data_IF_901591186136
#
_entry.id   IF_901591186136
#
_cell.length_a   1.000
_cell.length_b   1.000
_cell.length_c   1.000
_cell.angle_alpha   90.00
_cell.angle_beta   90.00
_cell.angle_gamma   90.00
#
_symmetry.space_group_name_H-M   'P 1'
#
loop_
_entity.id
_entity.type
_entity.pdbx_description
1 polymer ?
#
# COMPACT_ATOMS: atom_id res chain seq x y z
N UNK A 1 14.74 -3.85 17.49
CA UNK A 1 15.37 -4.40 15.47
C UNK A 1 13.86 -3.77 15.10
N UNK A 2 14.22 -2.91 13.93
CA UNK A 2 13.29 -1.97 13.21
C UNK A 2 12.58 -2.52 12.57
N UNK A 3 12.53 -3.72 12.24
CA UNK A 3 11.84 -4.93 11.05
C UNK A 3 10.70 -6.00 12.04
N UNK A 4 11.32 -5.62 13.41
CA UNK A 4 10.13 -6.94 13.80
C UNK A 4 9.01 -6.80 13.95
N UNK A 5 7.92 -7.60 13.29
CA UNK A 5 6.69 -7.44 13.11
C UNK A 5 5.92 -8.01 14.22
N UNK A 6 6.25 -8.00 15.47
CA UNK A 6 5.39 -7.84 16.67
C UNK A 6 5.13 -6.57 16.92
N UNK A 7 6.59 -5.53 16.82
CA UNK A 7 6.45 -4.50 17.35
C UNK A 7 5.10 -3.48 17.60
N UNK A 8 4.87 -3.13 18.53
CA UNK A 8 3.73 -2.20 18.45
C UNK A 8 3.88 -0.70 17.95
N UNK A 9 3.16 -0.34 17.22
CA UNK A 9 3.22 1.39 16.86
C UNK A 9 2.17 2.00 16.90
N UNK A 10 2.17 3.53 17.33
CA UNK A 10 0.69 4.14 18.07
C UNK A 10 0.18 4.49 16.40
N UNK A 11 -1.60 4.46 16.39
CA UNK A 11 -2.51 4.86 15.60
C UNK A 11 -2.08 6.43 15.68
N UNK A 12 -1.23 7.31 14.32
CA UNK A 12 -1.78 8.49 14.04
C UNK A 12 -3.22 9.27 14.06
N UNK A 13 -4.29 8.48 14.14
CA UNK A 13 -5.84 9.05 14.44
C UNK A 13 -6.14 8.44 15.74
N UNK A 14 -5.60 8.05 16.46
CA UNK A 14 -5.74 7.80 17.79
C UNK A 14 -4.44 7.39 18.87
N UNK A 15 -4.48 7.82 19.66
CA UNK A 15 -3.56 8.15 20.80
C UNK A 15 -3.52 6.29 21.47
N UNK A 16 -4.68 5.93 21.71
CA UNK A 16 -4.79 4.95 22.30
C UNK A 16 -4.56 3.57 21.53
N UNK A 17 -4.82 3.45 20.44
CA UNK A 17 -4.83 2.37 19.59
C UNK A 17 -2.99 1.92 19.42
N UNK A 18 -2.56 1.00 20.20
CA UNK A 18 -1.45 0.19 19.65
C UNK A 18 -1.52 -0.72 18.96
N UNK A 19 -0.98 -1.13 17.48
CA UNK A 19 -0.97 -2.35 16.44
C UNK A 19 0.56 -2.87 16.05
N UNK A 20 -0.07 -3.75 15.41
CA UNK A 20 1.51 -4.52 15.60
C UNK A 20 1.78 -4.05 13.84
N UNK A 21 3.39 -3.72 13.99
CA UNK A 21 4.05 -3.31 12.85
C UNK A 21 3.36 -4.09 11.08
N UNK A 22 3.03 -5.53 11.86
CA UNK A 22 2.41 -6.16 10.45
C UNK A 22 0.85 -5.72 10.01
N UNK A 23 0.61 -5.46 10.91
CA UNK A 23 -1.29 -5.03 10.97
C UNK A 23 -1.78 -3.81 11.04
N UNK A 24 -0.20 -2.84 10.78
CA UNK A 24 -0.55 -1.64 10.58
C UNK A 24 -1.32 -0.78 9.82
N UNK A 25 -0.70 -1.53 8.15
CA UNK A 25 -1.54 -1.27 6.88
C UNK A 25 -3.12 -1.04 6.83
N UNK A 26 -3.22 -2.41 7.65
CA UNK A 26 -4.39 -3.05 7.39
C UNK A 26 -5.45 -1.87 8.40
N UNK A 27 -5.27 -1.61 9.77
CA UNK A 27 -5.55 -0.55 10.31
C UNK A 27 -5.67 0.54 9.98
N UNK A 28 -4.76 1.29 9.43
CA UNK A 28 -5.00 2.25 8.89
C UNK A 28 -6.06 2.66 7.72
N UNK A 29 -6.31 1.83 6.81
CA UNK A 29 -7.53 1.88 6.33
C UNK A 29 -8.58 1.90 6.68
N UNK A 30 -8.84 1.42 8.10
CA UNK A 30 -10.07 1.38 8.72
C UNK A 30 -10.30 2.52 9.62
N UNK A 31 -9.28 2.79 10.66
CA UNK A 31 -9.56 3.71 11.14
C UNK A 31 -9.62 5.25 10.44
N UNK A 32 -9.04 5.33 9.20
CA UNK A 32 -9.56 6.56 8.80
C UNK A 32 -10.71 6.79 7.94
N UNK A 33 -11.46 5.26 8.16
CA UNK A 33 -13.15 5.88 7.89
C UNK A 33 -13.58 6.57 8.96
N UNK A 34 -13.09 5.60 10.57
CA UNK A 34 -13.70 6.02 11.48
C UNK A 34 -13.54 7.52 12.15
N UNK A 35 -12.11 8.06 11.59
CA UNK A 35 -11.70 9.33 11.97
C UNK A 35 -11.45 10.81 10.86
N UNK A 36 -12.78 10.90 10.23
CA UNK A 36 -12.56 11.41 9.23
C UNK A 36 -11.94 12.98 9.23
N UNK A 37 -11.90 13.74 10.51
CA UNK A 37 -11.71 14.95 10.08
C UNK A 37 -10.36 14.61 10.21
N UNK A 38 -9.27 13.88 11.38
CA UNK A 38 -7.79 13.75 11.11
C UNK A 38 -7.51 13.50 9.95
N UNK A 39 -8.63 12.70 9.17
CA UNK A 39 -7.77 11.94 8.01
C UNK A 39 -7.98 12.78 6.94
N UNK A 40 -8.50 14.10 7.17
CA UNK A 40 -8.34 15.51 6.74
C UNK A 40 -7.30 16.36 6.76
N UNK A 41 -6.83 16.36 8.02
CA UNK A 41 -5.22 16.37 8.23
C UNK A 41 -3.89 15.95 7.65
N UNK A 42 -4.11 14.73 7.44
CA UNK A 42 -3.24 13.58 7.32
C UNK A 42 -3.03 13.11 6.27
N UNK A 43 -2.04 12.80 5.36
CA UNK A 43 -1.46 12.50 4.11
C UNK A 43 -0.81 11.09 4.18
N UNK A 44 -1.13 10.17 3.44
CA UNK A 44 -0.31 8.93 3.19
C UNK A 44 0.89 9.01 2.65
N UNK A 45 2.20 8.76 2.99
CA UNK A 45 3.56 8.71 1.98
C UNK A 45 3.45 7.62 0.89
N UNK A 46 3.26 8.83 -0.53
CA UNK A 46 3.52 7.70 -1.81
C UNK A 46 4.56 6.49 -1.98
N UNK A 47 5.38 6.77 -0.60
CA UNK A 47 6.85 5.24 -0.69
C UNK A 47 6.57 4.84 0.16
N UNK A 48 5.48 4.92 1.09
CA UNK A 48 5.19 4.26 2.48
C UNK A 48 4.58 3.62 2.74
N UNK A 49 3.31 3.37 2.75
CA UNK A 49 1.86 3.07 3.17
C UNK A 49 1.45 3.11 4.77
N UNK A 50 2.81 2.91 5.91
CA UNK A 50 2.95 2.94 6.81
C UNK A 50 3.14 4.12 7.68
N UNK A 51 3.44 5.43 6.33
CA UNK A 51 3.73 6.27 6.72
C UNK A 51 2.77 7.67 6.53
N UNK A 52 2.15 7.95 8.15
CA UNK A 52 1.12 8.91 7.81
C UNK A 52 1.33 10.12 8.36
N UNK A 53 1.47 11.42 7.29
CA UNK A 53 2.16 12.92 8.11
C UNK A 53 1.11 14.15 7.80
N UNK A 54 1.14 14.90 8.55
CA UNK A 54 0.59 16.00 8.64
C UNK A 54 0.66 16.16 7.24
N UNK A 55 -0.79 16.96 6.71
CA UNK A 55 -0.62 17.36 5.00
C UNK A 55 0.06 18.86 4.89
N UNK A 56 0.33 19.68 5.76
CA UNK A 56 1.30 20.73 5.83
C UNK A 56 2.94 20.37 5.73
N UNK A 57 3.14 19.18 5.94
CA UNK A 57 4.51 18.63 6.17
C UNK A 57 4.77 17.63 5.22
N UNK A 58 4.02 17.49 4.47
CA UNK A 58 3.97 16.03 3.72
C UNK A 58 5.41 16.41 2.36
N UNK A 59 5.43 17.92 1.63
CA UNK A 59 6.22 18.04 1.20
C UNK A 59 7.83 18.16 1.29
N UNK A 60 7.99 18.71 2.79
CA UNK A 60 9.69 18.35 3.52
C UNK A 60 9.57 16.81 3.82
N UNK A 61 8.32 16.49 4.39
CA UNK A 61 8.72 14.57 4.22
C UNK A 61 9.24 13.44 2.81
N UNK A 62 8.43 14.38 2.00
CA UNK A 62 8.75 13.53 1.04
C UNK A 62 10.26 14.02 0.27
N UNK A 63 10.85 14.85 0.90
CA UNK A 63 12.18 15.32 0.37
C UNK A 63 13.38 14.24 1.10
N UNK A 64 12.56 14.04 2.41
CA UNK A 64 13.71 12.86 3.32
C UNK A 64 12.91 11.94 3.82
N UNK A 65 12.39 11.65 2.98
CA UNK A 65 11.79 10.05 2.95
C UNK A 65 13.11 8.92 2.76
N UNK A 66 13.12 7.78 3.96
CA UNK A 66 13.96 7.14 3.85
C UNK A 66 13.41 6.38 2.97
N UNK A 67 12.12 5.86 2.20
CA UNK A 67 11.59 5.03 1.42
C UNK A 67 12.27 5.50 0.00
N UNK A 68 12.14 6.70 -0.07
CA UNK A 68 12.30 6.99 -1.34
C UNK A 68 13.05 6.40 -2.20
N UNK A 69 14.21 6.35 -2.09
CA UNK A 69 15.82 5.81 -2.42
C UNK A 69 15.14 4.23 -3.02
N UNK A 70 14.48 3.12 -1.90
CA UNK A 70 13.85 2.20 -2.95
C UNK A 70 13.09 2.17 -4.05
N UNK A 71 12.43 3.20 -4.20
CA UNK A 71 11.92 3.34 -5.59
C UNK A 71 12.43 3.53 -6.60
N UNK A 72 13.01 4.21 -6.68
CA UNK A 72 14.56 5.11 -7.11
C UNK A 72 15.35 3.79 -7.85
N UNK A 73 15.70 3.25 -6.78
CA UNK A 73 16.01 1.92 -7.67
C UNK A 73 15.34 0.74 -8.28
N UNK A 74 14.32 0.71 -7.70
CA UNK A 74 13.71 -0.20 -8.64
C UNK A 74 13.05 0.11 -10.26
N UNK A 75 13.21 1.85 -10.24
CA UNK A 75 12.88 2.55 -11.46
C UNK A 75 13.83 2.05 -12.79
N UNK A 76 15.25 2.69 -11.86
CA UNK A 76 16.41 2.24 -12.73
C UNK A 76 16.58 0.44 -13.00
N UNK A 77 16.70 -0.27 -11.71
CA UNK A 77 16.61 -1.74 -12.83
C UNK A 77 15.58 -2.29 -13.42
N UNK A 78 14.47 -1.39 -13.58
CA UNK A 78 13.32 -1.51 -14.73
C UNK A 78 13.78 -1.15 -16.07
N UNK A 79 14.94 -0.63 -16.37
CA UNK A 79 15.17 0.29 -16.97
C UNK A 79 16.36 -0.72 -18.02
N UNK A 80 17.04 -1.64 -17.22
CA UNK A 80 17.72 -2.49 -17.97
C UNK A 80 17.45 -3.76 -18.24
N UNK A 81 16.15 -3.99 -17.67
CA UNK A 81 15.23 -5.24 -18.03
C UNK A 81 13.80 -5.07 -18.87
N UNK A 82 14.36 -4.62 -20.14
CA UNK A 82 13.58 -4.46 -21.39
C UNK A 82 12.36 -5.45 -21.12
N UNK A 83 11.36 -5.62 -20.85
CA UNK A 83 9.67 -5.39 -21.55
C UNK A 83 8.66 -4.98 -20.64
N UNK A 84 8.37 -4.18 -20.13
CA UNK A 84 6.51 -3.91 -20.22
C UNK A 84 6.15 -4.74 -21.38
N UNK A 85 6.16 -6.32 -20.96
CA UNK A 85 4.69 -6.80 -22.44
C UNK A 85 3.80 -5.99 -22.07
N UNK A 86 3.22 -4.93 -23.15
CA UNK A 86 2.04 -4.60 -22.97
C UNK A 86 1.29 -6.02 -23.33
N UNK A 87 0.19 -6.54 -22.11
CA UNK A 87 -0.50 -7.36 -22.01
C UNK A 87 -1.72 -6.69 -23.20
N UNK A 88 -1.48 -6.50 -24.13
CA UNK A 88 -2.31 -6.31 -25.44
C UNK A 88 -2.97 -7.73 -25.68
N UNK A 89 -2.97 -9.04 -24.45
CA UNK A 89 -3.62 -10.67 -25.44
C UNK A 89 -4.72 -10.33 -25.16
N UNK A 90 -5.68 -10.31 -26.10
CA UNK A 90 -6.81 -10.66 -26.02
C UNK A 90 -6.88 -11.61 -25.19
N UNK A 91 -7.68 -11.96 -24.20
CA UNK A 91 -8.09 -13.08 -23.54
C UNK A 91 -8.53 -13.87 -24.58
N UNK A 92 -7.89 -15.40 -24.76
CA UNK A 92 -8.25 -16.50 -25.99
C UNK A 92 -9.19 -17.39 -25.13
N UNK A 93 -9.31 -17.21 -23.51
CA UNK A 93 -10.01 -17.92 -22.75
C UNK A 93 -11.79 -17.79 -23.46
N UNK A 94 -11.90 -19.47 -24.28
CA UNK A 94 -13.16 -19.45 -24.19
C UNK A 94 -14.16 -20.21 -23.04
N UNK A 95 -15.17 -20.00 -22.63
CA UNK A 95 -15.91 -20.67 -21.47
C UNK A 95 -16.08 -22.09 -22.39
N UNK A 96 -16.10 -23.31 -21.92
CA UNK A 96 -16.28 -24.26 -21.89
C UNK A 96 -17.96 -24.61 -22.00
N UNK A 97 -18.64 -24.54 -22.87
CA UNK A 97 -20.13 -24.86 -22.96
C UNK A 97 -20.79 -25.47 -21.58
N UNK A 98 -21.36 -24.06 -20.70
CA UNK A 98 -22.32 -25.44 -19.82
C UNK A 98 -23.44 -26.70 -20.12
N UNK A 99 -22.49 -27.17 -20.18
CA UNK A 99 -23.16 -28.96 -20.34
C UNK A 99 -23.32 -29.32 -19.43
N UNK A 100 -23.67 -28.99 -18.19
CA UNK A 100 -24.14 -30.16 -16.98
C UNK A 100 -24.79 -30.98 -17.31
N UNK A 101 -24.64 -31.90 -17.60
CA UNK A 101 -25.31 -33.44 -17.82
C UNK A 101 -25.05 -34.44 -16.05
N UNK A 102 -26.76 -33.55 -15.69
CA UNK A 102 -26.35 -34.31 -13.99
C UNK A 102 -26.81 -35.38 -14.48
N UNK A 103 -27.80 -35.67 -15.05
CA UNK A 103 -28.70 -37.15 -15.37
C UNK A 103 -28.31 -38.26 -16.29
N UNK A 104 -27.76 -38.85 -14.84
CA UNK A 104 -26.99 -40.39 -15.63
C UNK A 104 -27.28 -41.25 -13.96
#
# INVERSE_FOLDING_TARGET
DALDPERLMQCPYNKHHQIRASRFPYHLVKCKKNYPDVAKELATCPFNARHLVPRADLSNHLTKCNDRGFIEQDIVNQSTGSQRKQMNAVSTWQAPPCAEDWET
#
